data_IF_806889000139
#
_entry.id   IF_806889000139
#
_cell.length_a   1.000
_cell.length_b   1.000
_cell.length_c   1.000
_cell.angle_alpha   90.00
_cell.angle_beta   90.00
_cell.angle_gamma   90.00
#
_symmetry.space_group_name_H-M   'P 1'
#
loop_
_entity.id
_entity.type
_entity.pdbx_description
1 polymer ?
#
# COMPACT_ATOMS: atom_id res chain seq x y z
N UNK A 1 24.27 6.19 -11.93
CA UNK A 1 23.32 4.64 -11.52
C UNK A 1 23.45 5.23 -10.13
N UNK A 2 22.52 4.49 -9.46
CA UNK A 2 22.74 5.38 -7.62
C UNK A 2 23.71 3.97 -7.51
N UNK A 3 24.78 4.19 -6.68
CA UNK A 3 25.68 3.60 -6.18
C UNK A 3 25.21 2.69 -4.94
N UNK A 4 24.15 2.73 -4.79
CA UNK A 4 23.60 2.10 -3.28
C UNK A 4 22.29 1.81 -3.48
N UNK A 5 22.48 0.73 -5.07
CA UNK A 5 20.98 -0.17 -5.38
C UNK A 5 21.18 -1.18 -5.07
N UNK A 6 20.81 -1.63 -4.65
CA UNK A 6 20.85 -3.59 -4.51
C UNK A 6 19.93 -4.62 -4.67
N UNK A 7 20.14 -5.84 -5.19
CA UNK A 7 19.57 -6.73 -5.79
C UNK A 7 19.36 -7.99 -4.41
N UNK A 8 17.87 -7.80 -4.31
CA UNK A 8 17.55 -9.09 -3.05
C UNK A 8 16.58 -9.33 -3.16
N UNK A 9 16.13 -10.85 -3.50
CA UNK A 9 14.91 -11.87 -3.29
C UNK A 9 13.88 -11.34 -4.42
N UNK A 10 14.39 -10.95 -5.67
CA UNK A 10 13.96 -10.05 -6.69
C UNK A 10 13.21 -9.02 -6.15
N UNK A 11 13.33 -7.76 -5.35
CA UNK A 11 13.71 -6.64 -5.49
C UNK A 11 14.85 -6.23 -5.64
N UNK A 12 14.51 -4.50 -6.12
CA UNK A 12 15.96 -3.69 -6.26
C UNK A 12 15.27 -2.75 -4.89
N UNK A 13 16.85 -2.34 -4.44
CA UNK A 13 16.52 -1.42 -2.61
C UNK A 13 17.43 -0.16 -2.92
N UNK A 14 17.31 0.55 -2.43
CA UNK A 14 18.18 1.69 -1.89
C UNK A 14 18.48 1.29 -0.64
N UNK A 15 19.92 1.46 -0.06
CA UNK A 15 20.02 0.94 1.13
C UNK A 15 20.48 2.43 1.63
N UNK A 16 20.77 2.41 3.01
CA UNK A 16 21.31 3.49 4.08
C UNK A 16 21.94 2.72 4.91
N UNK A 17 23.68 2.46 4.99
CA UNK A 17 24.01 2.26 5.51
C UNK A 17 24.42 2.63 6.87
N UNK A 18 24.15 4.02 6.90
CA UNK A 18 24.03 3.81 8.47
C UNK A 18 22.96 4.16 9.69
N UNK A 19 22.02 4.21 8.82
CA UNK A 19 20.63 3.56 9.59
C UNK A 19 20.34 2.37 9.56
N UNK A 20 21.16 1.74 8.26
CA UNK A 20 20.90 -0.14 8.54
C UNK A 20 19.20 0.25 8.26
N UNK A 21 18.75 0.56 7.04
CA UNK A 21 17.42 0.83 6.39
C UNK A 21 17.10 0.67 4.81
N UNK A 22 16.28 0.07 4.73
CA UNK A 22 16.48 0.14 3.07
C UNK A 22 15.17 0.89 2.87
N UNK A 23 14.93 0.64 1.41
CA UNK A 23 13.59 1.53 0.73
C UNK A 23 13.30 0.78 -0.57
N UNK A 24 12.36 -0.18 -0.64
CA UNK A 24 12.07 -0.99 -1.70
C UNK A 24 11.68 0.02 -3.03
N UNK A 25 12.87 0.03 -4.15
CA UNK A 25 12.42 0.59 -5.24
C UNK A 25 12.20 0.25 -6.11
N UNK A 26 12.07 -0.75 -6.64
CA UNK A 26 11.33 -1.25 -7.64
C UNK A 26 11.49 -2.89 -7.55
N UNK A 27 10.76 -3.91 -8.27
CA UNK A 27 10.67 -5.30 -8.57
C UNK A 27 11.30 -5.49 -9.48
N UNK A 28 12.34 -6.53 -9.84
CA UNK A 28 12.91 -7.09 -10.68
C UNK A 28 12.36 -7.66 -11.44
N UNK A 29 12.18 -7.03 -12.81
CA UNK A 29 11.80 -7.56 -13.92
C UNK A 29 12.28 -8.96 -14.83
N UNK A 30 13.52 -9.29 -14.35
CA UNK A 30 13.89 -10.47 -14.44
C UNK A 30 13.77 -11.26 -13.76
N UNK A 31 13.04 -11.58 -12.44
CA UNK A 31 12.75 -12.13 -11.61
C UNK A 31 11.53 -13.20 -11.89
N UNK A 32 11.53 -13.89 -12.12
CA UNK A 32 9.87 -15.14 -12.42
C UNK A 32 8.99 -14.46 -11.73
N UNK A 33 8.67 -14.34 -10.63
CA UNK A 33 7.95 -14.13 -9.89
C UNK A 33 7.14 -12.78 -9.70
N UNK A 34 7.79 -11.76 -10.84
CA UNK A 34 7.34 -10.28 -11.32
C UNK A 34 6.73 -10.63 -12.72
N UNK A 35 6.80 -11.76 -13.33
CA UNK A 35 6.40 -11.97 -15.34
C UNK A 35 4.85 -11.67 -15.13
N UNK A 36 4.33 -11.27 -16.05
CA UNK A 36 2.99 -10.75 -16.49
C UNK A 36 2.71 -11.89 -16.72
N UNK A 37 3.35 -12.63 -17.06
CA UNK A 37 1.92 -14.73 -17.38
C UNK A 37 1.51 -15.10 -15.81
N UNK A 38 2.72 -14.85 -15.01
CA UNK A 38 2.30 -15.60 -13.41
C UNK A 38 1.73 -14.58 -12.29
N UNK A 39 0.19 -15.13 -11.90
CA UNK A 39 -0.09 -14.13 -11.03
C UNK A 39 0.10 -15.08 -9.71
N UNK A 40 1.31 -14.20 -9.02
CA UNK A 40 1.03 -14.44 -7.80
C UNK A 40 0.17 -14.02 -7.14
N UNK A 41 -0.75 -14.79 -6.10
CA UNK A 41 -2.06 -14.84 -5.63
C UNK A 41 -1.98 -13.63 -4.09
N UNK A 42 -0.49 -13.79 -3.68
CA UNK A 42 -0.19 -12.73 -2.24
C UNK A 42 1.46 -12.18 -2.36
N UNK A 43 1.31 -11.28 -2.10
CA UNK A 43 3.06 -10.90 -1.94
C UNK A 43 2.53 -9.91 -0.74
N UNK A 44 3.83 -10.40 -0.11
CA UNK A 44 4.64 -10.33 0.69
C UNK A 44 5.77 -9.01 0.88
N UNK A 45 5.49 -7.73 1.23
CA UNK A 45 6.73 -7.29 1.45
C UNK A 45 7.57 -7.99 2.58
N UNK A 46 9.01 -7.59 1.92
CA UNK A 46 9.84 -7.91 3.31
C UNK A 46 9.97 -7.04 4.50
N UNK A 47 9.78 -7.56 5.97
CA UNK A 47 10.35 -6.54 6.89
C UNK A 47 11.73 -6.36 6.71
N UNK A 48 13.11 -6.62 6.34
CA UNK A 48 13.84 -6.73 6.34
C UNK A 48 14.66 -7.29 5.02
N UNK A 49 15.99 -7.14 4.66
CA UNK A 49 16.92 -7.72 3.42
C UNK A 49 17.87 -7.55 3.93
N UNK A 50 19.29 -7.91 3.57
CA UNK A 50 20.24 -8.56 3.82
C UNK A 50 21.51 -8.54 2.64
N UNK A 51 22.35 -7.40 3.24
CA UNK A 51 23.60 -7.15 2.01
C UNK A 51 24.88 -6.86 2.82
N UNK A 52 25.46 -7.60 2.22
CA UNK A 52 27.14 -7.97 3.05
C UNK A 52 27.02 -8.29 4.12
N UNK A 53 25.81 -9.49 4.50
CA UNK A 53 25.98 -10.11 5.38
C UNK A 53 25.27 -8.91 6.64
N UNK A 54 25.07 -7.74 6.31
CA UNK A 54 24.54 -7.03 7.38
C UNK A 54 22.93 -7.03 7.08
N UNK A 55 22.22 -6.54 8.11
CA UNK A 55 20.90 -6.68 8.00
C UNK A 55 19.87 -5.15 8.17
N UNK A 56 19.35 -4.69 7.21
CA UNK A 56 18.77 -3.67 6.92
C UNK A 56 17.15 -3.77 6.93
N UNK A 57 16.37 -3.03 7.72
CA UNK A 57 15.09 -3.03 7.53
C UNK A 57 14.59 -2.01 6.74
N UNK A 58 13.47 -3.27 6.17
CA UNK A 58 12.39 -2.08 4.89
C UNK A 58 11.67 -1.07 5.38
N UNK A 59 11.97 -0.22 5.36
CA UNK A 59 10.97 1.12 5.88
C UNK A 59 10.64 1.87 5.23
N UNK A 60 10.38 1.73 4.02
CA UNK A 60 9.92 2.29 2.67
C UNK A 60 9.70 1.53 1.08
N UNK A 61 8.16 2.19 0.66
CA UNK A 61 8.13 1.54 -0.34
C UNK A 61 8.05 2.86 -1.94
N UNK A 62 9.42 3.23 -2.56
CA UNK A 62 9.59 4.19 -3.22
C UNK A 62 8.08 4.34 -4.34
N UNK A 63 8.58 5.61 -4.97
CA UNK A 63 7.67 6.19 -5.88
C UNK A 63 7.73 5.19 -7.14
N UNK A 64 6.92 4.82 -7.81
CA UNK A 64 6.11 3.83 -8.76
C UNK A 64 7.10 2.37 -8.72
N UNK A 65 7.58 1.93 -7.63
CA UNK A 65 7.93 0.52 -7.23
C UNK A 65 7.90 -0.31 -8.05
N UNK A 66 5.87 -0.92 -7.54
CA UNK A 66 5.37 -1.73 -8.72
C UNK A 66 4.32 -1.04 -9.50
N UNK A 67 4.49 0.12 -10.20
CA UNK A 67 4.08 0.50 -11.32
C UNK A 67 3.57 -0.73 -12.70
N UNK A 68 2.50 -0.67 -12.90
CA UNK A 68 2.16 -1.85 -13.67
C UNK A 68 2.50 -3.62 -13.81
N UNK A 69 2.45 -3.62 -12.44
CA UNK A 69 2.55 -4.93 -11.89
C UNK A 69 1.75 -5.53 -11.88
N UNK A 70 0.98 -7.07 -12.51
CA UNK A 70 -0.30 -7.45 -12.22
C UNK A 70 0.05 -9.06 -11.85
N UNK A 71 1.58 -8.94 -11.08
CA UNK A 71 1.57 -10.56 -10.63
C UNK A 71 1.07 -10.82 -9.29
N UNK A 72 0.34 -9.81 -8.79
CA UNK A 72 -0.01 -10.30 -7.68
C UNK A 72 -2.03 -9.68 -7.69
N UNK A 73 -2.43 -10.20 -6.75
CA UNK A 73 -3.75 -10.28 -6.33
C UNK A 73 -4.04 -9.39 -5.13
N UNK A 74 -3.32 -9.68 -4.18
CA UNK A 74 -3.16 -9.10 -2.68
C UNK A 74 -1.53 -8.36 -2.74
N UNK A 75 -1.69 -7.68 -1.72
CA UNK A 75 -0.47 -7.51 -0.93
C UNK A 75 -0.02 -6.77 0.50
N UNK A 76 0.56 -7.33 1.26
CA UNK A 76 0.81 -7.29 2.99
C UNK A 76 1.73 -6.80 3.42
N UNK A 77 1.38 -5.16 3.82
CA UNK A 77 2.87 -4.05 4.20
C UNK A 77 3.01 -4.61 5.95
N UNK A 78 4.37 -5.11 6.13
CA UNK A 78 4.57 -5.31 7.26
C UNK A 78 4.79 -3.83 7.85
N UNK A 79 5.04 -4.07 9.36
CA UNK A 79 5.07 -2.63 10.32
C UNK A 79 6.30 -2.28 10.51
N UNK A 80 7.24 -2.56 9.44
CA UNK A 80 8.14 -2.00 9.23
C UNK A 80 8.41 -1.02 8.51
N UNK A 81 7.58 -1.19 7.30
CA UNK A 81 7.21 -0.03 6.30
C UNK A 81 6.16 1.05 6.89
N UNK A 82 7.55 2.47 6.97
CA UNK A 82 6.70 3.54 7.86
C UNK A 82 5.97 4.22 6.51
N UNK A 83 6.60 4.73 5.57
CA UNK A 83 5.91 5.21 3.87
C UNK A 83 5.96 4.17 2.90
N UNK A 84 4.83 4.98 1.82
CA UNK A 84 4.98 4.69 0.67
C UNK A 84 4.56 5.62 -0.32
N UNK A 85 5.41 5.77 -1.53
CA UNK A 85 5.81 7.09 -2.24
C UNK A 85 4.49 6.80 -3.30
N UNK A 86 4.36 7.69 -4.00
CA UNK A 86 3.69 8.39 -4.81
C UNK A 86 3.54 7.47 -6.17
N UNK A 87 2.67 6.94 -6.37
CA UNK A 87 2.23 5.68 -7.77
C UNK A 87 2.85 4.75 -7.09
N UNK A 88 3.09 4.20 -6.15
CA UNK A 88 3.86 2.72 -5.69
C UNK A 88 3.02 1.81 -6.70
N UNK A 89 1.76 1.47 -6.59
CA UNK A 89 1.26 0.40 -7.27
C UNK A 89 0.10 1.28 -8.20
N UNK A 90 1.16 2.26 -8.74
CA UNK A 90 -0.22 2.83 -9.88
C UNK A 90 -0.53 1.58 -11.21
N UNK A 91 -1.60 1.13 -11.70
CA UNK A 91 -1.94 0.17 -12.80
C UNK A 91 -1.57 -0.94 -12.18
N UNK A 92 -1.64 -1.62 -10.87
CA UNK A 92 -1.53 -2.55 -10.68
C UNK A 92 -2.96 -3.37 -10.66
N UNK A 93 -3.50 -3.75 -11.80
CA UNK A 93 -4.79 -4.64 -12.30
C UNK A 93 -5.12 -5.58 -11.71
N UNK A 94 -4.45 -6.46 -11.33
CA UNK A 94 -5.06 -7.36 -10.41
C UNK A 94 -5.15 -7.14 -9.20
N UNK A 95 -4.19 -6.33 -8.74
CA UNK A 95 -3.99 -6.00 -7.27
C UNK A 95 -5.42 -5.77 -6.74
N UNK A 96 -6.27 -6.29 -6.05
CA UNK A 96 -7.80 -6.61 -5.30
C UNK A 96 -7.94 -6.66 -3.36
N UNK A 97 -6.69 -6.51 -3.02
CA UNK A 97 -6.56 -6.50 -0.95
C UNK A 97 -5.23 -5.99 -0.98
N UNK A 98 -5.14 -4.90 -0.14
CA UNK A 98 -3.90 -4.40 0.74
C UNK A 98 -4.09 -4.80 1.79
N UNK A 99 -3.17 -5.39 2.99
CA UNK A 99 -2.60 -5.87 4.19
C UNK A 99 -1.83 -4.60 5.07
N UNK A 100 -2.23 -3.85 5.65
CA UNK A 100 -1.14 -2.51 5.95
C UNK A 100 -1.13 -3.01 7.31
N UNK A 101 -0.41 -3.54 8.23
CA UNK A 101 -0.10 -3.82 9.27
C UNK A 101 0.30 -3.01 10.39
N UNK A 102 0.99 -1.78 10.06
CA UNK A 102 1.57 -0.51 10.84
C UNK A 102 0.86 0.19 10.01
N UNK A 103 1.56 1.46 10.82
CA UNK A 103 1.55 2.96 10.74
C UNK A 103 1.95 3.60 9.26
N UNK A 104 1.45 3.53 8.57
CA UNK A 104 1.90 3.53 7.51
C UNK A 104 1.80 5.65 7.15
N UNK A 105 2.59 6.34 6.68
CA UNK A 105 2.59 7.26 6.68
C UNK A 105 2.77 7.55 4.75
N UNK A 106 0.97 7.67 4.21
CA UNK A 106 0.80 7.58 2.95
C UNK A 106 1.16 9.66 2.58
N UNK A 107 2.33 10.28 1.63
CA UNK A 107 2.52 11.50 1.90
C UNK A 107 1.12 11.86 1.11
N UNK A 108 0.88 12.85 1.35
CA UNK A 108 -0.42 13.88 0.13
C UNK A 108 -0.47 13.33 -1.34
N UNK A 109 0.09 12.51 -1.62
CA UNK A 109 0.96 12.55 -2.83
C UNK A 109 -0.47 11.66 -3.52
N UNK A 110 -0.75 12.30 -4.56
CA UNK A 110 -1.84 11.34 -5.58
C UNK A 110 -1.52 10.07 -6.15
N UNK A 111 -2.46 8.85 -6.37
CA UNK A 111 -1.59 7.87 -7.11
C UNK A 111 -1.48 6.54 -7.04
N UNK A 112 -1.21 6.32 -5.51
CA UNK A 112 -0.49 5.18 -4.87
C UNK A 112 -1.32 4.06 -5.24
N UNK A 113 -2.55 3.92 -5.22
CA UNK A 113 -3.93 2.96 -5.77
C UNK A 113 -4.20 3.14 -6.98
N UNK A 114 -3.93 4.13 -8.06
CA UNK A 114 -4.51 4.62 -8.98
C UNK A 114 -4.35 3.52 -10.20
N UNK A 115 -6.05 2.94 -10.73
CA UNK A 115 -6.39 2.39 -11.96
C UNK A 115 -5.72 0.95 -11.12
N UNK A 116 -5.60 0.85 -9.72
CA UNK A 116 -5.44 -1.30 -9.59
C UNK A 116 -7.21 -1.47 -9.63
N UNK A 117 -7.91 -2.57 -9.00
CA UNK A 117 -8.92 -3.60 -8.41
C UNK A 117 -9.16 -3.36 -7.16
N UNK A 118 -8.66 -2.68 -6.34
CA UNK A 118 -8.68 -2.62 -4.92
C UNK A 118 -10.43 -2.84 -4.77
N UNK A 119 -10.31 -3.99 -3.74
CA UNK A 119 -11.82 -3.95 -2.95
C UNK A 119 -11.66 -4.07 -1.52
N UNK A 120 -10.52 -4.64 -1.13
CA UNK A 120 -10.35 -4.77 0.69
C UNK A 120 -8.96 -4.23 0.88
N UNK A 121 -9.51 -3.78 2.33
CA UNK A 121 -8.74 -3.32 3.15
C UNK A 121 -8.22 -3.76 4.43
N UNK A 122 -7.29 -4.57 4.63
CA UNK A 122 -6.80 -4.75 6.13
C UNK A 122 -6.01 -3.90 6.46
N UNK A 123 -6.59 -2.91 7.61
CA UNK A 123 -5.90 -1.71 8.53
C UNK A 123 -5.73 -1.75 10.11
N UNK A 124 -4.35 -1.72 10.28
CA UNK A 124 -4.05 -2.56 11.64
C UNK A 124 -3.37 -1.14 12.73
N UNK A 125 -3.53 -0.45 11.88
CA UNK A 125 -2.90 0.61 12.51
C UNK A 125 -4.09 1.64 12.94
N UNK A 126 -3.65 3.00 13.29
CA UNK A 126 -4.05 4.06 14.01
C UNK A 126 -5.76 4.47 13.00
N UNK A 127 -7.09 4.89 13.75
CA UNK A 127 -8.21 4.90 12.85
C UNK A 127 -8.14 6.01 11.87
N UNK A 128 -7.43 7.26 12.65
CA UNK A 128 -7.50 8.43 12.07
C UNK A 128 -6.51 8.57 10.66
N UNK A 129 -5.55 7.55 11.03
CA UNK A 129 -4.42 7.56 10.30
C UNK A 129 -5.24 7.15 8.19
N UNK A 130 -6.24 5.99 9.27
CA UNK A 130 -7.22 5.39 8.25
C UNK A 130 -8.04 6.53 6.85
N UNK A 131 -8.99 7.19 7.71
CA UNK A 131 -9.62 8.04 7.50
C UNK A 131 -8.49 8.92 6.60
N UNK A 132 -7.80 9.36 6.79
CA UNK A 132 -7.15 10.20 5.84
C UNK A 132 -6.48 9.47 4.67
N UNK A 133 -5.80 8.40 4.69
CA UNK A 133 -5.25 7.32 3.97
C UNK A 133 -6.93 6.97 2.71
N UNK A 134 -8.10 6.80 3.66
CA UNK A 134 -9.31 6.86 2.59
C UNK A 134 -9.42 8.15 1.82
N UNK A 135 -9.28 9.35 2.75
CA UNK A 135 -9.57 10.25 2.14
C UNK A 135 -8.50 10.91 0.85
N UNK A 136 -8.01 10.23 0.70
CA UNK A 136 -6.56 10.39 -0.20
C UNK A 136 -6.91 9.80 -1.20
N UNK A 137 -7.29 8.93 -1.33
CA UNK A 137 -7.85 7.67 -2.31
C UNK A 137 -9.00 8.57 -3.24
N UNK A 138 -10.16 8.75 -1.93
CA UNK A 138 -11.58 9.29 -2.94
C UNK A 138 -11.18 10.44 -3.43
N UNK A 139 -10.33 11.85 -2.96
CA UNK A 139 -10.12 12.80 -3.66
C UNK A 139 -8.76 12.39 -4.65
N UNK A 140 -8.38 11.51 -5.49
CA UNK A 140 -7.62 11.46 -6.17
C UNK A 140 -8.64 10.81 -7.48
N UNK A 141 -8.85 11.60 -8.66
CA UNK A 141 -9.63 11.40 -9.78
C UNK A 141 -9.28 10.02 -10.51
N UNK A 142 -8.36 9.63 -10.45
CA UNK A 142 -7.65 8.54 -11.05
C UNK A 142 -7.38 7.23 -10.54
N UNK A 143 -7.82 7.46 -8.94
CA UNK A 143 -8.18 6.24 -8.16
C UNK A 143 -9.46 5.42 -8.17
N UNK A 144 -10.11 6.31 -8.48
CA UNK A 144 -11.60 5.57 -8.44
C UNK A 144 -12.14 4.58 -9.75
N UNK A 145 -12.20 3.48 -8.92
CA UNK A 145 -12.95 2.47 -9.77
C UNK A 145 -14.60 2.57 -9.35
N UNK A 146 -15.04 2.62 -10.47
CA UNK A 146 -16.76 2.96 -10.02
C UNK A 146 -17.29 1.87 -9.03
N UNK A 147 -16.59 0.73 -8.54
CA UNK A 147 -17.42 -0.21 -7.80
C UNK A 147 -17.12 0.70 -5.77
N UNK A 148 -16.39 1.29 -6.01
CA UNK A 148 -16.32 1.90 -4.41
C UNK A 148 -17.23 1.80 -3.23
N UNK A 149 -18.28 1.63 -3.42
CA UNK A 149 -19.72 1.40 -2.58
C UNK A 149 -19.77 -0.55 -2.14
N UNK A 150 -18.72 -0.81 -2.74
CA UNK A 150 -18.59 -2.61 -2.59
C UNK A 150 -17.45 -2.37 -1.57
N UNK A 151 -16.44 -1.48 -1.34
CA UNK A 151 -15.24 -1.89 -0.76
C UNK A 151 -15.51 -1.84 0.45
N UNK A 152 -14.75 -2.61 1.08
CA UNK A 152 -14.82 -3.49 2.42
C UNK A 152 -13.50 -3.29 3.17
N UNK A 153 -13.48 -2.74 4.23
CA UNK A 153 -12.07 -1.96 5.00
C UNK A 153 -12.35 -3.01 6.07
N UNK A 154 -11.33 -3.88 6.99
CA UNK A 154 -11.35 -4.36 7.52
C UNK A 154 -10.45 -3.37 9.05
N UNK A 155 -10.98 -3.80 9.90
CA UNK A 155 -10.09 -2.85 11.12
C UNK A 155 -9.91 -3.74 12.64
N UNK A 156 -9.23 -3.69 13.43
CA UNK A 156 -9.05 -4.10 14.58
C UNK A 156 -10.40 -4.19 15.39
N UNK A 157 -10.50 -5.65 15.89
CA UNK A 157 -12.12 -5.49 16.87
C UNK A 157 -11.86 -4.72 18.30
N UNK A 158 -10.45 -4.05 18.67
CA UNK A 158 -10.20 -3.76 19.71
C UNK A 158 -10.41 -1.84 18.95
N UNK A 159 -10.56 -1.41 17.90
CA UNK A 159 -10.46 -0.16 17.67
C UNK A 159 -11.70 0.76 18.26
N UNK A 160 -10.96 2.00 18.81
CA UNK A 160 -11.88 3.41 19.67
C UNK A 160 -13.16 3.09 18.84
N UNK A 161 -14.20 2.66 19.32
CA UNK A 161 -15.62 2.90 18.62
C UNK A 161 -16.09 4.44 18.79
N UNK A 162 -15.30 5.40 19.58
CA UNK A 162 -15.85 7.08 19.19
C UNK A 162 -14.84 7.19 17.47
N UNK A 163 -13.45 7.05 17.27
CA UNK A 163 -13.18 7.03 16.76
C UNK A 163 -13.56 6.59 15.28
N UNK A 164 -14.00 4.91 15.31
CA UNK A 164 -14.79 4.57 14.46
C UNK A 164 -16.09 5.44 14.02
N UNK A 165 -16.73 5.64 14.74
CA UNK A 165 -18.38 6.48 14.61
C UNK A 165 -17.62 7.93 13.97
N UNK A 166 -17.19 8.65 14.58
CA UNK A 166 -16.07 10.36 14.09
C UNK A 166 -15.83 10.23 12.61
N UNK A 167 -14.79 9.10 12.51
CA UNK A 167 -14.27 8.91 11.31
C UNK A 167 -14.31 8.12 10.29
N UNK A 168 -15.30 7.22 10.12
CA UNK A 168 -15.51 6.50 9.32
C UNK A 168 -16.51 5.98 8.97
N UNK A 169 -17.51 6.29 10.18
CA UNK A 169 -19.33 5.61 9.63
C UNK A 169 -19.33 7.06 8.59
N UNK A 170 -18.96 8.01 8.77
CA UNK A 170 -19.39 9.52 7.86
C UNK A 170 -18.96 8.95 6.31
N UNK A 171 -19.70 9.68 5.46
CA UNK A 171 -19.28 9.57 3.75
C UNK A 171 -17.64 10.38 3.59
N UNK A 172 -17.18 10.29 2.61
CA UNK A 172 -16.03 10.28 2.95
C UNK A 172 -16.36 11.52 1.32
N UNK A 173 -16.16 12.64 1.45
CA UNK A 173 -17.07 13.40 0.13
C UNK A 173 -15.78 13.93 -1.26
N UNK A 174 -15.41 14.15 -2.28
CA UNK A 174 -14.93 14.54 -2.75
C UNK A 174 -15.79 16.01 -3.56
N UNK A 175 -15.57 16.66 -3.09
CA UNK A 175 -16.10 17.94 -3.36
C UNK A 175 -15.74 18.34 -4.70
N UNK A 176 -14.91 18.22 -5.76
CA UNK A 176 -14.28 18.41 -6.95
C UNK A 176 -15.77 17.47 -7.78
N UNK A 177 -15.76 16.31 -7.43
CA UNK A 177 -16.91 15.99 -7.98
C UNK A 177 -17.98 15.35 -8.05
N UNK A 178 -18.25 15.93 -6.68
CA UNK A 178 -19.71 16.15 -6.08
C UNK A 178 -19.75 14.30 -5.71
N UNK A 179 -18.85 14.01 -5.39
CA UNK A 179 -19.10 12.23 -4.83
C UNK A 179 -19.23 11.81 -3.70
N UNK A 180 -19.81 11.10 -3.23
CA UNK A 180 -19.89 11.12 -1.57
C UNK A 180 -19.71 8.96 -1.82
N UNK A 181 -18.44 8.65 -1.20
CA UNK A 181 -18.80 7.65 -0.76
C UNK A 181 -18.44 7.11 0.52
N UNK A 182 -19.10 6.30 0.80
CA UNK A 182 -19.33 5.36 2.06
C UNK A 182 -18.87 3.95 2.16
N UNK A 183 -17.87 3.71 2.85
CA UNK A 183 -17.01 2.28 2.91
C UNK A 183 -17.92 1.46 3.96
N UNK A 184 -17.87 -0.07 3.43
CA UNK A 184 -18.45 -1.07 4.50
C UNK A 184 -17.14 -1.35 5.33
N UNK A 185 -17.25 -1.21 6.77
CA UNK A 185 -16.72 -1.37 7.83
C UNK A 185 -16.76 -2.34 8.48
N UNK A 186 -15.63 -3.47 8.88
CA UNK A 186 -15.84 -4.74 9.47
C UNK A 186 -14.92 -4.33 10.42
N UNK A 187 -15.22 -4.71 11.52
CA UNK A 187 -14.24 -5.11 12.65
C UNK A 187 -14.18 -6.89 13.58
N UNK A 188 -13.19 -7.09 12.38
CA UNK A 188 -12.72 -8.74 12.57
C UNK A 188 -10.78 -9.21 12.89
N UNK A 189 -10.14 -8.18 12.24
CA UNK A 189 -9.01 -8.43 12.79
C UNK A 189 -8.47 -8.59 14.17
#
# INVERSE_FOLDING_TARGET
MNTNEVNYDGFFYTINPEDKTAVLSRTNSSNPQFRQDQVLLDLEIPSFMYYNDEKYAVTGIADSAFRECHAFESVDIPTSVVFILRSAFLHCKSLKKVIIRGEVEIPLFKGVFTSTNLSEIHWYGDIIKLYFFLKNMVSNESSFHPDYDAMTIHIRKDSDEAAVTKWLERPIRNHEKHLEVQFKIVKDL
#
